data_IF_100019608458
#
_entry.id   IF_100019608458
#
_cell.length_a   1.000
_cell.length_b   1.000
_cell.length_c   1.000
_cell.angle_alpha   90.00
_cell.angle_beta   90.00
_cell.angle_gamma   90.00
#
_symmetry.space_group_name_H-M   'P 1'
#
loop_
_entity.id
_entity.type
_entity.pdbx_description
1 polymer ?
#
# COMPACT_ATOMS: atom_id res chain seq x y z
N UNK A 1 11.13 7.13 -8.89
CA UNK A 1 10.40 6.09 -7.65
C UNK A 1 11.07 5.54 -7.04
N UNK A 2 10.86 5.51 -5.68
CA UNK A 2 11.57 4.24 -4.88
C UNK A 2 10.69 3.90 -4.33
N UNK A 3 10.62 2.83 -3.83
CA UNK A 3 9.83 1.41 -2.83
C UNK A 3 10.53 1.33 -1.73
N UNK A 4 10.05 1.31 -0.35
CA UNK A 4 10.59 0.59 0.85
C UNK A 4 9.37 -0.45 0.60
N UNK A 5 10.13 -1.48 1.25
CA UNK A 5 8.90 -2.68 1.38
C UNK A 5 9.65 -3.54 2.73
N UNK A 6 8.25 -3.09 3.66
CA UNK A 6 8.24 -4.03 4.99
C UNK A 6 7.57 -4.92 5.70
N UNK A 7 7.71 -5.65 6.11
CA UNK A 7 6.50 -7.00 6.81
C UNK A 7 6.49 -6.55 8.54
N UNK A 8 5.21 -6.78 8.85
CA UNK A 8 5.02 -7.21 10.12
C UNK A 8 3.88 -7.87 10.61
N UNK A 9 3.93 -8.67 11.61
CA UNK A 9 3.23 -9.27 12.27
C UNK A 9 1.59 -9.19 12.30
N UNK A 10 1.54 -8.09 12.99
CA UNK A 10 0.04 -7.19 12.90
C UNK A 10 -0.45 -6.08 12.33
N UNK A 11 -1.28 -5.89 11.23
CA UNK A 11 -1.28 -4.94 10.60
C UNK A 11 -1.86 -3.84 11.61
N UNK A 12 -2.07 -3.87 12.73
CA UNK A 12 -2.71 -2.74 13.88
C UNK A 12 -1.54 -1.71 13.42
N UNK A 13 -0.67 -1.99 13.90
CA UNK A 13 0.89 -0.70 13.89
C UNK A 13 0.91 0.01 12.52
N UNK A 14 0.64 -0.53 11.56
CA UNK A 14 1.06 -0.05 9.98
C UNK A 14 -0.07 0.92 10.06
N UNK A 15 -1.72 0.43 10.41
CA UNK A 15 -3.17 1.06 10.03
C UNK A 15 -3.23 2.29 10.89
N UNK A 16 -2.45 2.09 12.58
CA UNK A 16 -2.55 3.46 13.25
C UNK A 16 -1.43 4.49 12.95
N UNK A 17 -0.30 3.81 12.23
CA UNK A 17 0.64 5.11 12.08
C UNK A 17 -0.07 6.08 10.42
N UNK A 18 -0.76 5.33 9.54
CA UNK A 18 -1.43 6.12 8.82
C UNK A 18 -3.00 6.91 9.44
N UNK A 19 -3.48 6.26 10.57
CA UNK A 19 -4.63 7.16 10.97
C UNK A 19 -4.20 8.30 11.58
N UNK A 20 -2.59 8.08 12.37
CA UNK A 20 -2.18 9.39 12.90
C UNK A 20 -1.83 10.78 12.26
N UNK A 21 -1.02 10.57 10.58
CA UNK A 21 -1.02 10.78 9.78
C UNK A 21 -2.38 11.90 9.33
N UNK A 22 -3.41 11.23 8.94
CA UNK A 22 -4.41 11.82 8.77
C UNK A 22 -4.70 12.75 9.74
N UNK A 23 -5.16 12.24 11.04
CA UNK A 23 -5.62 13.11 11.96
C UNK A 23 -4.98 13.95 12.77
N UNK A 24 -3.61 14.32 12.12
CA UNK A 24 -2.83 14.98 12.62
C UNK A 24 -3.07 16.32 10.88
N UNK A 25 -3.32 15.83 10.03
CA UNK A 25 -3.95 17.04 8.43
C UNK A 25 -2.72 16.42 7.76
N UNK A 26 -1.96 15.47 7.90
CA UNK A 26 -0.85 15.46 6.94
C UNK A 26 -0.99 14.15 5.90
N UNK A 27 -1.94 13.31 6.12
CA UNK A 27 -2.28 12.55 5.49
C UNK A 27 -3.80 12.19 5.10
N UNK A 28 -4.05 11.62 3.95
CA UNK A 28 -5.00 10.89 3.29
C UNK A 28 -5.83 9.75 2.93
N UNK A 29 -6.38 9.35 3.34
CA UNK A 29 -6.73 7.89 2.66
C UNK A 29 -7.76 8.30 1.06
N UNK A 30 -6.60 7.65 0.43
CA UNK A 30 -6.89 7.70 -0.68
C UNK A 30 -8.04 6.82 -1.84
N UNK A 31 -8.09 5.39 -1.31
CA UNK A 31 -8.32 4.21 -1.84
C UNK A 31 -8.55 2.89 -0.88
N UNK A 32 -9.14 1.87 -1.01
CA UNK A 32 -9.24 0.35 -0.64
C UNK A 32 -9.53 -0.25 -1.98
N UNK A 33 -8.52 -1.37 -2.05
CA UNK A 33 -8.87 -2.42 -3.02
C UNK A 33 -9.61 -3.78 -2.59
N UNK A 34 -9.96 -4.92 -3.15
CA UNK A 34 -10.54 -5.39 -2.71
C UNK A 34 -11.30 -6.27 -0.98
N UNK A 35 -11.77 -4.93 -0.59
CA UNK A 35 -12.68 -4.73 0.29
C UNK A 35 -14.02 -4.08 0.70
N UNK A 36 -15.28 -4.73 1.65
CA UNK A 36 -15.95 -3.81 1.54
C UNK A 36 -16.15 -2.28 1.92
N UNK A 37 -14.97 -1.83 2.30
CA UNK A 37 -14.84 -0.53 3.05
C UNK A 37 -14.46 0.18 1.55
N UNK A 38 -15.13 1.45 1.49
CA UNK A 38 -15.04 2.65 0.80
C UNK A 38 -14.37 4.07 1.30
N UNK A 39 -13.67 5.12 0.68
CA UNK A 39 -13.64 5.95 1.04
C UNK A 39 -14.33 7.00 0.68
N UNK A 40 -15.16 7.29 1.79
CA UNK A 40 -15.96 8.55 1.83
C UNK A 40 -15.87 9.94 1.93
N UNK A 41 -14.77 9.73 2.86
CA UNK A 41 -14.24 11.31 3.06
C UNK A 41 -12.31 10.68 3.74
N UNK A 42 -11.50 11.32 2.59
CA UNK A 42 -10.23 11.62 2.38
C UNK A 42 -9.84 11.49 3.94
N UNK A 43 -10.45 12.29 4.54
CA UNK A 43 -9.71 12.57 5.76
C UNK A 43 -10.01 12.24 6.82
N UNK A 44 -10.66 11.01 6.83
CA UNK A 44 -11.63 9.43 7.64
C UNK A 44 -10.91 8.55 7.32
N UNK A 45 -10.72 7.65 8.46
CA UNK A 45 -10.45 6.33 8.14
C UNK A 45 -11.09 5.77 9.67
N UNK A 46 -11.27 4.50 9.80
CA UNK A 46 -11.99 3.57 10.50
C UNK A 46 -11.09 2.61 10.35
N UNK A 47 -10.49 2.70 11.47
CA UNK A 47 -9.24 1.73 11.64
C UNK A 47 -9.97 0.08 11.94
N UNK A 48 -11.29 -0.06 12.74
CA UNK A 48 -11.65 -0.58 13.23
C UNK A 48 -12.19 -1.80 11.90
N UNK A 49 -12.85 -0.93 11.38
CA UNK A 49 -13.78 -1.58 10.21
C UNK A 49 -12.67 -2.04 9.33
N UNK A 50 -11.27 -1.52 8.59
CA UNK A 50 -10.05 -1.93 8.27
C UNK A 50 -9.48 -3.29 8.96
N UNK A 51 -9.47 -3.11 10.44
CA UNK A 51 -9.03 -4.26 10.96
C UNK A 51 -10.07 -5.61 10.40
N UNK A 52 -11.41 -5.28 10.15
CA UNK A 52 -12.13 -6.47 10.59
C UNK A 52 -12.17 -7.05 9.08
N UNK A 53 -12.24 -5.97 7.92
CA UNK A 53 -11.44 -6.55 6.92
C UNK A 53 -10.24 -7.54 6.35
N UNK A 54 -9.29 -7.16 7.15
CA UNK A 54 -8.00 -8.35 7.05
C UNK A 54 -8.24 -9.30 7.74
N UNK A 55 -9.18 -9.63 8.88
CA UNK A 55 -9.01 -10.65 9.88
C UNK A 55 -9.35 -11.93 9.09
N UNK A 56 -10.10 -12.42 7.94
CA UNK A 56 -10.42 -13.52 7.40
C UNK A 56 -8.90 -13.84 6.77
N UNK A 57 -8.71 -13.09 6.11
CA UNK A 57 -7.35 -13.44 5.39
C UNK A 57 -6.16 -14.25 6.78
N UNK A 58 -5.80 -13.02 7.70
CA UNK A 58 -5.37 -13.55 8.92
C UNK A 58 -5.36 -15.39 9.96
N UNK A 59 -7.12 -15.00 9.76
CA UNK A 59 -7.57 -16.51 10.27
C UNK A 59 -7.05 -17.70 9.66
N UNK A 60 -7.13 -17.44 7.79
CA UNK A 60 -6.76 -18.60 7.14
C UNK A 60 -5.16 -19.03 7.63
N UNK A 61 -4.25 -18.14 7.72
CA UNK A 61 -3.38 -18.72 8.09
C UNK A 61 -2.59 -17.74 8.92
N UNK A 62 -2.47 -18.17 10.27
CA UNK A 62 -2.16 -18.13 11.31
C UNK A 62 -0.37 -18.75 11.45
N UNK A 63 0.26 -19.35 10.94
CA UNK A 63 1.28 -19.46 10.40
C UNK A 63 2.69 -18.99 10.12
N UNK A 64 1.87 -17.91 9.53
CA UNK A 64 2.89 -16.84 8.88
C UNK A 64 3.27 -15.84 9.77
N UNK A 65 4.54 -15.76 10.09
CA UNK A 65 5.09 -14.84 11.22
C UNK A 65 4.76 -13.50 10.88
N UNK A 66 4.97 -12.71 9.87
CA UNK A 66 5.09 -11.35 9.44
C UNK A 66 3.73 -11.41 8.12
N UNK A 67 2.64 -11.67 8.26
CA UNK A 67 2.01 -11.41 7.34
C UNK A 67 1.92 -10.37 6.58
N UNK A 68 1.86 -9.35 7.28
CA UNK A 68 1.26 -7.55 6.59
C UNK A 68 2.98 -7.28 5.80
N UNK A 69 2.37 -6.87 4.50
CA UNK A 69 2.69 -6.33 3.61
C UNK A 69 2.46 -4.61 3.80
N UNK A 70 4.17 -3.98 3.49
CA UNK A 70 3.58 -2.57 3.82
C UNK A 70 4.66 -1.98 2.66
N UNK A 71 4.48 -1.22 1.71
CA UNK A 71 4.91 -0.33 0.87
C UNK A 71 4.83 1.05 0.96
N UNK A 72 6.21 2.00 1.28
CA UNK A 72 6.32 3.58 0.71
C UNK A 72 6.81 3.31 -0.88
N UNK A 73 5.49 4.37 -1.71
CA UNK A 73 6.28 4.98 -2.84
C UNK A 73 6.65 6.17 -2.75
N UNK A 74 7.67 6.17 -3.66
CA UNK A 74 8.22 7.72 -3.18
C UNK A 74 8.84 8.40 -4.48
N UNK A 75 7.80 8.95 -5.52
CA UNK A 75 8.12 9.56 -6.24
C UNK A 75 9.10 10.91 -5.96
N UNK A 76 9.91 10.94 -7.05
CA UNK A 76 10.65 12.65 -7.48
C UNK A 76 10.57 13.83 -6.82
N UNK A 77 10.68 14.95 -6.30
CA UNK A 77 10.11 15.47 -5.35
C UNK A 77 9.61 16.70 -6.83
N UNK A 78 10.41 16.19 -8.19
CA UNK A 78 9.70 17.41 -9.11
C UNK A 78 8.24 16.65 -9.78
N UNK A 79 8.34 15.18 -9.92
CA UNK A 79 7.19 14.61 -10.30
C UNK A 79 6.07 15.00 -9.80
N UNK A 80 4.88 15.36 -10.82
CA UNK A 80 3.51 16.17 -9.80
C UNK A 80 2.91 15.02 -10.55
N UNK A 81 2.58 14.44 -9.38
CA UNK A 81 1.16 13.35 -9.66
C UNK A 81 -0.36 13.50 -9.03
N UNK A 82 -1.32 13.56 -9.95
CA UNK A 82 -2.51 14.28 -9.17
C UNK A 82 -3.03 12.66 -8.15
N UNK A 83 -3.85 12.80 -7.15
CA UNK A 83 -4.33 11.36 -6.59
C UNK A 83 -4.69 10.52 -7.08
N UNK A 84 -5.77 10.75 -7.98
CA UNK A 84 -5.98 9.64 -9.42
C UNK A 84 -5.15 9.21 -9.73
N UNK A 85 -3.76 9.48 -10.18
CA UNK A 85 -2.55 9.22 -11.29
C UNK A 85 -2.07 8.25 -9.69
N UNK A 86 -1.89 8.63 -8.59
CA UNK A 86 -1.12 7.61 -7.23
C UNK A 86 -2.20 6.86 -6.84
N UNK A 87 -3.70 6.78 -7.27
CA UNK A 87 -4.37 5.43 -7.44
C UNK A 87 -4.05 4.53 -8.05
N UNK A 88 -3.97 4.82 -9.54
CA UNK A 88 -3.83 3.88 -10.33
C UNK A 88 -2.05 3.69 -10.49
N UNK A 89 -1.60 3.99 -9.76
CA UNK A 89 -0.16 3.31 -9.83
C UNK A 89 -0.23 2.54 -8.52
N UNK A 90 -0.68 2.56 -7.61
CA UNK A 90 -0.94 2.06 -6.30
C UNK A 90 -1.36 0.27 -6.83
N UNK A 91 -2.51 0.65 -7.60
CA UNK A 91 -3.19 -0.62 -8.43
C UNK A 91 -2.47 -1.71 -8.96
N UNK A 92 -1.63 -0.70 -10.85
CA UNK A 92 -0.81 -1.79 -11.30
C UNK A 92 0.18 -1.88 -10.33
N UNK A 93 0.83 -1.77 -9.53
CA UNK A 93 2.20 -1.81 -8.48
C UNK A 93 1.76 -2.98 -7.69
N UNK A 94 0.78 -3.13 -6.95
CA UNK A 94 -0.11 -4.08 -6.37
C UNK A 94 -0.19 -5.61 -7.51
N UNK A 95 -0.50 -5.13 -8.78
CA UNK A 95 -1.08 -6.23 -9.51
C UNK A 95 0.10 -7.08 -10.03
N UNK A 96 0.98 -5.90 -10.67
CA UNK A 96 2.36 -6.91 -10.67
C UNK A 96 3.18 -7.52 -10.16
N UNK A 97 3.02 -6.51 -8.57
CA UNK A 97 3.75 -7.69 -7.30
C UNK A 97 3.06 -8.77 -7.09
N UNK A 98 1.60 -9.36 -7.62
CA UNK A 98 1.31 -10.69 -7.72
C UNK A 98 0.15 -10.45 -6.47
N UNK A 99 0.21 -9.17 -6.00
CA UNK A 99 -1.14 -8.83 -4.85
C UNK A 99 -2.52 -8.17 -5.25
N UNK A 100 -2.97 -8.51 -6.63
CA UNK A 100 -3.88 -7.70 -6.97
C UNK A 100 -5.43 -8.36 -6.52
N UNK A 101 -5.37 -9.48 -5.48
CA UNK A 101 -7.04 -10.17 -5.45
C UNK A 101 -6.85 -9.71 -3.82
N UNK A 102 -5.19 -9.08 -3.39
CA UNK A 102 -5.38 -9.09 -1.81
C UNK A 102 -6.25 -8.15 -1.11
N UNK A 103 -6.87 -7.79 0.41
CA UNK A 103 -7.19 -6.37 0.73
C UNK A 103 -6.00 -5.38 0.99
N UNK A 104 -6.29 -4.63 0.36
CA UNK A 104 -5.39 -3.50 0.54
C UNK A 104 -5.73 -1.71 0.83
N UNK A 105 -5.09 -0.93 1.30
CA UNK A 105 -5.39 0.20 1.89
C UNK A 105 -4.64 1.42 1.26
N UNK A 106 -5.04 2.19 0.71
CA UNK A 106 -3.97 3.28 0.36
C UNK A 106 -3.98 4.49 1.15
N UNK A 107 -2.71 4.85 1.45
CA UNK A 107 -2.55 6.36 2.31
C UNK A 107 -1.79 7.12 1.93
N UNK A 108 -1.84 8.68 1.95
CA UNK A 108 -1.23 9.74 0.90
C UNK A 108 -0.70 10.39 2.26
N UNK A 109 0.66 10.30 1.92
CA UNK A 109 1.52 11.22 2.78
C UNK A 109 1.96 12.62 2.19
N UNK A 110 1.65 14.17 3.18
CA UNK A 110 2.21 15.11 2.70
C UNK A 110 2.78 16.18 3.56
N UNK A 111 3.18 15.13 4.46
CA UNK A 111 4.24 15.96 5.87
C UNK A 111 5.39 16.29 5.34
N UNK A 112 6.03 16.22 3.85
CA UNK A 112 7.20 16.43 3.70
C UNK A 112 6.97 17.01 2.78
N UNK A 113 7.71 17.62 1.71
CA UNK A 113 7.26 17.95 0.60
C UNK A 113 7.30 17.73 -0.52
N UNK A 114 7.52 16.48 -0.54
CA UNK A 114 7.35 14.98 -1.73
C UNK A 114 6.11 13.98 -0.80
N UNK A 115 5.26 14.17 -1.52
CA UNK A 115 3.74 13.60 -2.05
C UNK A 115 4.44 12.30 -1.75
N UNK A 116 3.82 11.00 -1.70
CA UNK A 116 4.24 9.86 -1.18
C UNK A 116 2.89 8.85 -0.95
N UNK A 117 3.28 7.32 -1.17
CA UNK A 117 2.17 6.77 -0.64
C UNK A 117 2.68 5.85 -0.05
N UNK A 118 1.56 5.14 0.97
CA UNK A 118 1.62 4.34 1.51
C UNK A 118 1.16 2.82 1.25
N UNK A 119 1.00 1.81 1.29
CA UNK A 119 0.48 0.78 0.93
C UNK A 119 0.30 -0.38 2.32
N UNK A 120 -0.89 -0.42 2.57
CA UNK A 120 -1.27 -1.59 3.67
C UNK A 120 -1.68 -3.08 3.02
N UNK A 121 -1.48 -3.80 2.82
CA UNK A 121 -2.14 -5.26 2.79
C UNK A 121 -1.25 -6.08 3.27
N UNK A 122 -1.87 -7.62 2.88
CA UNK A 122 -1.32 -9.08 3.42
C UNK A 122 -0.92 -9.80 2.61
N UNK A 123 0.08 -10.89 2.77
CA UNK A 123 1.13 -11.44 2.25
C UNK A 123 0.13 -13.31 2.36
N UNK A 124 -0.63 -13.08 2.66
CA UNK A 124 -1.89 -14.46 3.29
C UNK A 124 -3.06 -14.29 2.44
N UNK A 125 -3.35 -15.34 1.42
CA UNK A 125 -4.76 -15.42 0.89
C UNK A 125 -5.70 -16.02 1.64
N UNK A 126 -6.91 -15.52 1.45
CA UNK A 126 -8.36 -16.45 1.52
C UNK A 126 -7.92 -17.89 2.01
N UNK A 127 -7.48 -18.51 0.91
CA UNK A 127 -6.83 -20.04 0.92
C UNK A 127 -6.38 -20.60 1.71
N UNK A 128 -5.62 -19.54 2.49
CA UNK A 128 -4.56 -19.99 4.05
C UNK A 128 -3.02 -20.12 2.95
N UNK A 129 -2.74 -19.63 1.49
CA UNK A 129 -1.93 -19.51 1.26
C UNK A 129 -0.92 -18.84 1.03
N UNK A 130 0.22 -18.52 1.69
CA UNK A 130 1.04 -17.12 1.73
C UNK A 130 2.09 -17.15 0.09
N UNK A 131 1.49 -15.64 -0.03
CA UNK A 131 1.48 -15.35 -1.54
C UNK A 131 3.41 -15.09 -1.20
N UNK A 132 4.21 -15.61 -2.54
CA UNK A 132 5.56 -15.47 -2.71
C UNK A 132 6.26 -14.10 -3.36
N UNK A 133 7.20 -13.86 -2.30
CA UNK A 133 7.67 -12.98 -2.35
C UNK A 133 9.59 -13.07 -2.51
N UNK A 134 9.95 -14.13 -2.92
CA UNK A 134 10.91 -14.00 -3.74
C UNK A 134 11.75 -13.25 -4.48
N UNK A 135 12.52 -12.43 -4.42
CA UNK A 135 13.17 -11.68 -5.18
C UNK A 135 12.24 -10.41 -4.93
N UNK A 136 11.79 -9.62 -4.39
CA UNK A 136 10.65 -8.65 -4.18
C UNK A 136 11.30 -7.57 -4.32
N UNK A 137 12.65 -6.87 -3.41
CA UNK A 137 13.05 -5.71 -3.94
C UNK A 137 13.35 -5.78 -5.61
N UNK A 138 13.92 -7.04 -6.38
CA UNK A 138 14.01 -6.54 -7.64
C UNK A 138 12.83 -6.91 -8.18
N UNK A 139 12.31 -7.35 -8.51
CA UNK A 139 10.81 -7.75 -8.81
C UNK A 139 10.20 -6.05 -8.64
N UNK A 140 9.86 -5.35 -7.90
CA UNK A 140 9.71 -4.26 -7.26
C UNK A 140 10.08 -3.06 -8.10
N UNK A 141 11.97 -2.70 -8.36
CA UNK A 141 12.85 -2.07 -9.11
C UNK A 141 11.87 -2.17 -10.13
N UNK A 142 12.14 -3.30 -11.11
CA UNK A 142 11.46 -3.30 -11.87
C UNK A 142 10.21 -2.77 -12.42
N UNK A 143 8.92 -3.03 -11.43
CA UNK A 143 8.03 -2.59 -11.54
C UNK A 143 7.77 -1.27 -11.68
N UNK A 144 8.72 -0.81 -11.05
CA UNK A 144 8.79 1.08 -10.57
C UNK A 144 9.23 1.36 -11.89
N UNK A 145 10.42 0.84 -12.58
CA UNK A 145 11.21 1.04 -13.72
C UNK A 145 10.11 1.11 -15.04
N UNK A 146 9.09 0.37 -14.59
CA UNK A 146 7.98 0.37 -16.02
C UNK A 146 7.07 1.70 -15.31
N UNK A 147 6.66 1.43 -14.67
CA UNK A 147 5.45 2.66 -14.31
C UNK A 147 5.90 4.32 -14.29
N UNK A 148 7.42 4.36 -14.28
CA UNK A 148 7.96 5.24 -14.45
C UNK A 148 8.25 5.76 -16.13
N UNK A 149 8.24 4.73 -16.82
CA UNK A 149 8.40 5.16 -18.19
C UNK A 149 6.63 5.22 -18.68
N UNK A 150 5.69 4.33 -18.31
CA UNK A 150 4.28 4.43 -18.33
C UNK A 150 4.14 6.08 -18.40
N UNK A 151 4.10 6.26 -16.96
CA UNK A 151 3.66 7.53 -16.34
C UNK A 151 4.26 9.07 -16.71
N UNK A 152 5.88 9.02 -17.66
CA UNK A 152 6.46 9.93 -18.00
C UNK A 152 7.48 10.69 -16.37
N UNK A 153 7.56 9.79 -15.59
CA UNK A 153 8.20 10.07 -14.69
C UNK A 153 9.49 9.85 -14.44
N UNK A 154 10.47 10.58 -13.99
CA UNK A 154 12.08 10.73 -13.33
C UNK A 154 12.12 9.74 -13.27
N UNK A 155 13.47 9.13 -13.80
CA UNK A 155 14.32 7.63 -13.27
C UNK A 155 14.88 8.00 -11.52
N UNK A 156 14.36 6.64 -10.81
CA UNK A 156 15.40 6.76 -10.10
C UNK A 156 16.77 6.89 -10.29
N UNK A 157 17.91 7.66 -9.30
CA UNK A 157 19.01 7.15 -9.96
C UNK A 157 20.00 6.02 -9.18
#
# INVERSE_FOLDING_TARGET
MVARITSGATPAGALYYNKDKIDRGEGRFLVAFNTPMQVTDERYFDIREALRCFEPYLEANRRTKNPVFHASLNPAPEDRLSNDELRQIAREYMERMGYGAQPCFVFLHEDIERRHIHIVSLRVGLDGRKLAHDFEARRSREILDALERRYGLRPAA
#
